data_IF_963858122588
#
_entry.id   IF_963858122588
#
_cell.length_a   1.000
_cell.length_b   1.000
_cell.length_c   1.000
_cell.angle_alpha   90.00
_cell.angle_beta   90.00
_cell.angle_gamma   90.00
#
_symmetry.space_group_name_H-M   'P 1'
#
loop_
_entity.id
_entity.type
_entity.pdbx_description
1 polymer ?
#
# COMPACT_ATOMS: atom_id res chain seq x y z
N UNK A 1 -0.13 2.08 -35.73
CA UNK A 1 -0.18 1.93 -34.01
C UNK A 1 -0.53 0.52 -33.86
N UNK A 2 0.03 -0.42 -33.30
CA UNK A 2 0.16 -1.79 -32.67
C UNK A 2 0.65 -1.41 -30.57
N UNK A 3 -0.46 -0.90 -30.07
CA UNK A 3 -0.36 -1.18 -28.74
C UNK A 3 0.03 -2.54 -29.00
N UNK A 4 1.31 -2.22 -28.59
CA UNK A 4 2.09 -3.83 -28.22
C UNK A 4 1.00 -4.53 -26.17
N UNK A 5 0.38 -4.88 -26.49
CA UNK A 5 -0.22 -5.72 -25.35
C UNK A 5 0.94 -6.50 -24.28
N UNK A 6 1.31 -6.25 -23.87
CA UNK A 6 2.39 -7.11 -23.28
C UNK A 6 1.66 -8.25 -22.28
N UNK A 7 1.05 -9.10 -22.95
CA UNK A 7 0.33 -10.61 -22.73
C UNK A 7 1.84 -10.83 -21.75
N UNK A 8 1.79 -10.63 -20.40
CA UNK A 8 2.12 -11.10 -18.95
C UNK A 8 1.48 -12.79 -18.82
N UNK A 9 2.60 -13.67 -19.70
CA UNK A 9 2.49 -14.81 -19.22
C UNK A 9 2.59 -15.08 -17.23
N UNK A 10 1.66 -15.12 -16.85
CA UNK A 10 1.43 -15.25 -15.61
C UNK A 10 1.78 -16.99 -15.10
N UNK A 11 1.60 -17.55 -16.12
CA UNK A 11 1.80 -19.07 -15.38
C UNK A 11 2.98 -19.79 -16.06
N UNK A 12 4.35 -18.75 -16.42
CA UNK A 12 5.34 -19.18 -17.21
C UNK A 12 5.36 -20.14 -18.11
N UNK A 13 4.12 -20.40 -18.99
CA UNK A 13 4.26 -21.42 -20.44
C UNK A 13 5.53 -21.69 -21.02
N UNK A 14 6.58 -20.73 -20.72
CA UNK A 14 7.58 -20.97 -21.87
C UNK A 14 9.10 -20.29 -21.23
N UNK A 15 9.09 -19.93 -20.54
CA UNK A 15 10.20 -19.12 -19.77
C UNK A 15 11.14 -19.77 -18.59
N UNK A 16 11.92 -20.22 -19.10
CA UNK A 16 13.00 -20.75 -18.23
C UNK A 16 14.20 -19.86 -17.95
N UNK A 17 14.08 -18.52 -18.13
CA UNK A 17 14.81 -17.23 -17.75
C UNK A 17 13.82 -16.02 -17.27
N UNK A 18 13.10 -16.39 -16.28
CA UNK A 18 12.50 -15.41 -15.37
C UNK A 18 13.54 -14.35 -15.16
N UNK A 19 13.75 -13.28 -15.66
CA UNK A 19 14.39 -12.25 -15.06
C UNK A 19 13.61 -11.47 -13.65
N UNK A 20 14.13 -11.19 -12.22
CA UNK A 20 13.08 -11.04 -11.35
C UNK A 20 12.41 -9.88 -11.60
N UNK A 21 11.41 -9.90 -12.18
CA UNK A 21 10.34 -8.80 -12.32
C UNK A 21 10.34 -7.95 -11.03
N UNK A 22 10.92 -6.68 -11.43
CA UNK A 22 10.11 -5.68 -10.08
C UNK A 22 8.35 -6.06 -10.02
N UNK A 23 7.96 -6.12 -9.10
CA UNK A 23 6.84 -6.22 -8.80
C UNK A 23 6.29 -4.82 -8.74
N UNK A 24 5.43 -4.98 -9.81
CA UNK A 24 4.60 -3.70 -9.98
C UNK A 24 4.08 -2.71 -9.03
N UNK A 25 4.28 -1.51 -9.03
CA UNK A 25 3.20 -0.68 -7.94
C UNK A 25 2.30 -0.62 -7.79
N UNK A 26 1.69 -0.99 -7.07
CA UNK A 26 -0.23 -1.25 -6.71
C UNK A 26 -0.75 -2.21 -7.38
N UNK A 27 -0.03 -3.45 -7.06
CA UNK A 27 -0.51 -4.82 -7.61
C UNK A 27 -1.44 -5.04 -7.17
N UNK A 28 -1.62 -5.50 -5.65
CA UNK A 28 -2.30 -5.74 -4.95
C UNK A 28 -3.62 -5.05 -4.94
N UNK A 29 -3.52 -3.99 -4.68
CA UNK A 29 -4.85 -2.70 -4.93
C UNK A 29 -5.76 -2.66 -5.97
N UNK A 30 -4.89 -2.68 -6.76
CA UNK A 30 -5.63 -3.15 -8.43
C UNK A 30 -6.12 -4.37 -8.61
N UNK A 31 -5.59 -5.48 -8.07
CA UNK A 31 -6.39 -6.87 -8.60
C UNK A 31 -7.85 -6.55 -7.71
N UNK A 32 -7.47 -6.20 -6.09
CA UNK A 32 -8.34 -6.00 -5.23
C UNK A 32 -9.96 -5.26 -5.41
N UNK A 33 -9.35 -3.86 -6.39
CA UNK A 33 -10.51 -2.90 -7.23
C UNK A 33 -10.87 -3.80 -8.27
N UNK A 34 -10.30 -4.54 -8.93
CA UNK A 34 -10.68 -5.45 -10.51
C UNK A 34 -11.74 -6.70 -9.51
N UNK A 35 -11.58 -7.33 -8.79
CA UNK A 35 -12.11 -8.31 -7.53
C UNK A 35 -13.50 -7.86 -7.11
N UNK A 36 -13.21 -6.66 -7.10
CA UNK A 36 -14.34 -5.80 -6.05
C UNK A 36 -15.94 -5.38 -7.22
N UNK A 37 -15.05 -5.00 -8.86
CA UNK A 37 -16.32 -4.62 -9.29
C UNK A 37 -17.06 -5.84 -9.98
N UNK A 38 -16.13 -7.18 -10.03
CA UNK A 38 -16.62 -8.60 -10.49
C UNK A 38 -17.73 -8.71 -9.43
N UNK A 39 -18.94 -8.66 -10.24
CA UNK A 39 -20.17 -9.74 -9.26
C UNK A 39 -19.56 -10.71 -8.94
N UNK A 40 -18.96 -11.87 -9.91
CA UNK A 40 -18.73 -13.35 -9.38
C UNK A 40 -17.90 -13.12 -7.96
N UNK A 41 -16.55 -12.09 -8.20
CA UNK A 41 -15.84 -12.16 -7.30
C UNK A 41 -15.61 -11.59 -5.70
N UNK A 42 -16.81 -10.37 -5.80
CA UNK A 42 -16.98 -9.22 -4.89
C UNK A 42 -17.12 -9.68 -3.84
N UNK A 43 -18.54 -10.63 -3.45
CA UNK A 43 -19.03 -11.60 -2.54
C UNK A 43 -18.02 -12.83 -1.83
N UNK A 44 -17.08 -13.09 -2.59
CA UNK A 44 -16.11 -13.86 -2.05
C UNK A 44 -14.57 -13.79 -2.09
N UNK A 45 -14.21 -12.24 -1.97
CA UNK A 45 -13.60 -11.07 -1.53
C UNK A 45 -13.60 -10.81 -0.52
N UNK A 46 -12.69 -11.42 0.92
CA UNK A 46 -12.75 -11.08 2.13
C UNK A 46 -11.33 -10.30 2.84
N UNK A 47 -11.43 -8.69 3.40
CA UNK A 47 -10.45 -8.10 4.18
C UNK A 47 -10.23 -9.16 5.58
N UNK A 48 -9.43 -9.03 5.70
CA UNK A 48 -9.51 -9.89 7.12
C UNK A 48 -8.78 -9.19 8.20
N UNK A 49 -8.79 -8.86 9.40
CA UNK A 49 -7.96 -7.99 10.36
C UNK A 49 -6.40 -8.51 11.06
N UNK A 50 -5.47 -8.91 9.89
CA UNK A 50 -4.13 -9.41 10.42
C UNK A 50 -3.57 -10.42 9.05
N UNK A 51 -2.62 -11.31 9.35
CA UNK A 51 -1.92 -12.31 8.25
C UNK A 51 -3.31 -13.06 7.62
N UNK A 52 -3.50 -13.22 6.38
CA UNK A 52 -4.35 -13.58 5.49
C UNK A 52 -3.88 -15.31 5.95
N UNK A 53 -2.70 -15.74 6.36
CA UNK A 53 -2.31 -16.93 6.26
C UNK A 53 -3.12 -17.69 7.66
N UNK A 54 -3.37 -17.03 8.83
CA UNK A 54 -3.87 -17.56 9.79
C UNK A 54 -5.46 -17.59 9.80
N UNK A 55 -6.11 -16.80 8.82
CA UNK A 55 -7.72 -16.92 8.97
C UNK A 55 -7.30 -18.20 7.73
N UNK A 56 -7.11 -17.97 6.32
CA UNK A 56 -6.96 -19.28 5.39
C UNK A 56 -6.87 -20.50 6.09
N UNK A 57 -5.54 -20.39 7.14
CA UNK A 57 -5.31 -22.16 7.98
C UNK A 57 -6.60 -22.20 8.57
N UNK A 58 -7.14 -21.13 9.27
CA UNK A 58 -8.17 -21.48 10.39
C UNK A 58 -9.70 -21.72 9.70
N UNK A 59 -10.28 -21.34 8.08
CA UNK A 59 -11.03 -21.72 7.38
C UNK A 59 -10.83 -23.05 7.05
N UNK A 60 -10.04 -23.34 6.29
CA UNK A 60 -9.64 -24.83 5.59
C UNK A 60 -9.62 -25.60 6.88
N UNK A 61 -8.88 -25.72 7.83
CA UNK A 61 -8.95 -26.44 8.87
C UNK A 61 -10.16 -26.91 9.39
N UNK A 62 -11.30 -25.93 9.56
CA UNK A 62 -12.93 -26.31 9.62
C UNK A 62 -13.42 -27.03 8.25
N UNK A 63 -13.53 -26.21 7.18
CA UNK A 63 -14.06 -26.61 6.06
C UNK A 63 -13.25 -27.67 5.28
N UNK A 64 -12.15 -27.96 5.29
CA UNK A 64 -11.27 -27.88 3.78
C UNK A 64 -10.96 -27.24 3.08
N UNK A 65 -10.61 -28.14 1.94
CA UNK A 65 -10.08 -26.94 0.50
C UNK A 65 -8.72 -26.93 0.58
N UNK A 66 -8.13 -25.86 -0.42
CA UNK A 66 -6.63 -25.76 -1.18
C UNK A 66 -6.42 -24.19 -0.73
N UNK A 67 -5.82 -23.94 0.03
CA UNK A 67 -5.00 -23.15 -0.17
C UNK A 67 -4.17 -22.65 -1.13
N UNK A 68 -3.98 -21.53 -1.98
CA UNK A 68 -3.35 -20.87 -2.83
C UNK A 68 -2.26 -20.40 -2.72
N UNK A 69 -0.77 -20.43 -2.45
CA UNK A 69 -0.27 -19.14 -1.77
C UNK A 69 1.85 -19.15 -2.63
N UNK A 70 1.90 -18.11 -1.78
CA UNK A 70 3.80 -18.86 -2.06
C UNK A 70 3.57 -18.84 -0.84
N UNK A 71 3.88 -18.64 0.17
CA UNK A 71 4.47 -18.60 1.86
C UNK A 71 4.49 -20.32 2.05
N UNK A 72 5.68 -20.36 2.15
CA UNK A 72 5.72 -21.79 2.60
C UNK A 72 5.65 -22.15 3.78
N UNK A 73 5.32 -21.08 4.64
CA UNK A 73 4.67 -21.60 6.81
C UNK A 73 3.80 -22.35 6.29
N UNK A 74 2.47 -22.17 5.96
CA UNK A 74 1.14 -22.40 5.56
C UNK A 74 1.57 -23.76 5.61
N UNK A 75 2.26 -24.49 5.17
CA UNK A 75 2.63 -25.85 5.72
C UNK A 75 2.66 -25.97 7.70
N UNK A 76 2.91 -25.27 7.96
CA UNK A 76 3.30 -25.44 9.42
C UNK A 76 1.97 -25.41 9.97
N UNK A 77 1.35 -24.70 9.56
CA UNK A 77 -0.14 -24.17 10.73
C UNK A 77 -0.91 -25.79 10.57
N UNK A 78 -1.90 -25.32 11.68
CA UNK A 78 -2.70 -26.93 11.32
C UNK A 78 -4.21 -26.26 10.71
N UNK A 79 -3.88 -27.27 9.46
CA UNK A 79 -5.34 -27.21 7.80
C UNK A 79 -5.53 -28.22 8.26
N UNK A 80 -5.62 -28.99 9.54
CA UNK A 80 -6.64 -30.48 9.54
C UNK A 80 -6.60 -31.28 8.16
N UNK A 81 -7.48 -31.44 7.53
CA UNK A 81 -7.47 -32.15 6.45
C UNK A 81 -7.72 -31.32 5.00
N UNK A 82 -6.72 -30.16 4.85
CA UNK A 82 -6.76 -29.25 3.97
C UNK A 82 -5.55 -29.43 3.13
N UNK A 83 -5.50 -28.83 1.97
CA UNK A 83 -3.98 -28.53 1.59
C UNK A 83 -3.52 -27.35 1.23
N UNK A 84 -2.33 -27.31 0.61
CA UNK A 84 -1.69 -26.28 0.03
C UNK A 84 -0.85 -26.54 -1.29
N UNK A 85 -1.22 -25.34 -2.17
CA UNK A 85 -0.68 -25.11 -3.73
C UNK A 85 0.06 -24.12 -3.33
N UNK A 86 1.34 -24.36 -3.90
CA UNK A 86 2.13 -22.92 -4.74
C UNK A 86 2.10 -22.56 -5.81
N UNK A 87 1.69 -20.92 -5.88
CA UNK A 87 2.02 -20.17 -7.49
C UNK A 87 3.38 -20.55 -8.19
N UNK A 88 4.20 -21.28 -7.66
CA UNK A 88 5.51 -21.40 -8.23
C UNK A 88 4.96 -23.16 -9.38
N UNK A 89 4.21 -23.67 -8.70
CA UNK A 89 3.90 -25.03 -9.24
C UNK A 89 2.61 -25.09 -10.14
N UNK A 90 2.14 -24.29 -10.02
CA UNK A 90 1.17 -23.91 -11.05
C UNK A 90 1.20 -23.71 -12.63
N UNK A 91 1.08 -24.51 -12.82
CA UNK A 91 1.42 -25.08 -14.59
C UNK A 91 0.15 -24.82 -15.49
N UNK A 92 0.22 -24.31 -16.86
CA UNK A 92 -0.96 -24.25 -17.92
C UNK A 92 0.16 -25.30 -18.76
N UNK A 93 -0.63 -26.46 -19.24
CA UNK A 93 -0.59 -27.04 -20.31
C UNK A 93 -1.14 -26.87 -21.84
N UNK A 94 -0.80 -27.26 -22.79
CA UNK A 94 -0.77 -27.05 -24.02
C UNK A 94 -2.35 -27.02 -24.30
N UNK A 95 -2.82 -27.31 -23.91
CA UNK A 95 -4.61 -27.65 -24.24
C UNK A 95 -5.19 -26.53 -22.85
N UNK A 96 -4.31 -25.50 -22.26
CA UNK A 96 -4.89 -24.47 -21.44
C UNK A 96 -5.60 -25.07 -20.06
N UNK A 97 -4.86 -26.04 -19.56
CA UNK A 97 -5.94 -26.40 -18.53
C UNK A 97 -4.46 -26.47 -17.61
N UNK A 98 -4.78 -26.08 -16.17
CA UNK A 98 -4.18 -25.75 -15.01
C UNK A 98 -3.89 -26.64 -14.15
N UNK A 99 -2.38 -27.05 -14.46
CA UNK A 99 -1.62 -28.53 -13.84
C UNK A 99 -0.98 -27.82 -12.37
N UNK A 100 -0.98 -28.63 -11.28
CA UNK A 100 -0.25 -27.89 -10.11
C UNK A 100 -0.17 -29.56 -9.03
N UNK A 101 1.29 -28.97 -7.85
CA UNK A 101 1.35 -29.85 -7.19
C UNK A 101 0.43 -29.43 -5.81
N UNK A 102 -0.22 -30.21 -4.92
CA UNK A 102 -0.99 -30.40 -4.06
C UNK A 102 0.30 -31.35 -2.67
N UNK A 103 0.15 -30.17 -1.63
CA UNK A 103 0.42 -30.53 -0.53
C UNK A 103 -0.37 -31.20 0.66
N UNK A 104 -0.69 -32.39 1.59
CA UNK A 104 -0.98 -32.05 2.36
C UNK A 104 -0.36 -31.95 3.37
N UNK A 105 -0.47 -31.32 4.26
CA UNK A 105 0.71 -30.99 5.25
C UNK A 105 0.82 -32.13 6.66
N UNK A 106 -0.63 -32.57 6.83
CA UNK A 106 -0.85 -33.88 7.77
C UNK A 106 -0.20 -34.87 7.22
N UNK A 107 0.00 -35.48 5.44
CA UNK A 107 0.39 -36.51 4.94
C UNK A 107 1.51 -36.46 4.51
N UNK A 108 2.28 -35.57 4.58
CA UNK A 108 3.50 -35.40 4.36
C UNK A 108 4.57 -35.14 5.71
N UNK A 109 3.29 -35.09 6.63
CA UNK A 109 4.49 -34.75 8.05
C UNK A 109 4.28 -36.44 8.60
N UNK A 110 3.60 -37.11 8.61
CA UNK A 110 3.19 -38.43 8.70
C UNK A 110 4.16 -39.39 7.87
N UNK A 111 4.62 -39.35 6.65
CA UNK A 111 5.60 -39.70 5.96
C UNK A 111 6.65 -39.54 6.82
N UNK A 112 7.32 -38.36 7.20
CA UNK A 112 8.59 -37.69 7.45
C UNK A 112 8.28 -38.48 9.31
N UNK A 113 7.69 -39.13 9.49
CA UNK A 113 7.07 -39.91 11.24
C UNK A 113 6.88 -38.51 12.09
N UNK A 114 6.41 -37.69 11.79
CA UNK A 114 6.34 -36.61 12.66
C UNK A 114 4.47 -36.18 12.74
N UNK A 115 4.19 -35.54 14.06
CA UNK A 115 3.55 -35.45 14.67
C UNK A 115 2.69 -34.07 13.87
N UNK A 116 1.88 -33.76 13.19
CA UNK A 116 0.93 -32.76 12.84
C UNK A 116 -0.06 -32.49 13.64
N UNK A 117 -0.20 -30.69 14.27
CA UNK A 117 0.57 -29.83 13.58
C UNK A 117 1.78 -29.54 14.42
N UNK A 118 1.60 -29.90 15.86
CA UNK A 118 2.90 -29.84 16.99
C UNK A 118 4.21 -29.57 16.71
N UNK A 119 4.33 -30.82 16.15
CA UNK A 119 5.93 -31.34 15.27
C UNK A 119 6.11 -30.76 14.06
N UNK A 120 5.26 -30.34 13.29
CA UNK A 120 5.80 -29.38 12.21
C UNK A 120 5.88 -27.69 12.92
N UNK A 121 5.38 -27.18 13.70
CA UNK A 121 5.99 -25.87 14.42
C UNK A 121 7.53 -25.94 15.11
N UNK A 122 7.84 -27.37 15.62
CA UNK A 122 9.16 -27.55 15.84
C UNK A 122 10.17 -27.92 15.08
N UNK A 123 9.51 -28.54 13.75
CA UNK A 123 10.53 -28.65 12.47
C UNK A 123 10.71 -27.52 11.88
N UNK A 124 9.59 -26.11 11.72
CA UNK A 124 10.28 -25.30 11.15
C UNK A 124 10.95 -23.97 11.98
N UNK A 125 10.28 -24.37 13.39
CA UNK A 125 11.89 -23.79 14.53
C UNK A 125 13.39 -23.67 14.37
N UNK A 126 13.53 -25.03 13.83
CA UNK A 126 14.69 -25.86 14.37
C UNK A 126 15.24 -25.39 12.35
N UNK A 127 14.34 -25.56 11.24
CA UNK A 127 14.49 -24.93 10.27
C UNK A 127 15.51 -23.01 10.35
N UNK A 128 14.74 -22.70 11.42
CA UNK A 128 14.87 -21.07 11.90
C UNK A 128 16.21 -20.95 12.32
N UNK A 129 16.52 -21.51 13.64
CA UNK A 129 17.97 -21.89 14.00
C UNK A 129 19.01 -22.43 13.61
N UNK A 130 18.67 -23.53 12.11
CA UNK A 130 19.57 -24.05 11.52
C UNK A 130 19.44 -23.90 10.03
N UNK A 131 19.71 -22.90 9.24
CA UNK A 131 18.95 -22.69 8.48
C UNK A 131 20.33 -23.99 6.90
N UNK A 132 21.36 -24.15 7.47
CA UNK A 132 22.20 -25.62 7.23
C UNK A 132 21.64 -26.66 7.29
N UNK A 133 20.89 -27.04 8.06
CA UNK A 133 21.00 -28.60 8.06
C UNK A 133 20.16 -28.93 7.45
N UNK A 134 20.13 -30.05 6.86
CA UNK A 134 19.40 -30.78 5.95
C UNK A 134 18.34 -31.10 6.26
N UNK A 135 16.79 -31.93 5.89
CA UNK A 135 15.73 -32.34 6.15
C UNK A 135 15.80 -33.21 7.15
N UNK A 136 16.65 -34.56 7.05
CA UNK A 136 16.78 -35.46 7.96
C UNK A 136 17.75 -35.16 9.10
N UNK A 137 18.42 -34.46 9.41
CA UNK A 137 19.02 -33.67 10.75
C UNK A 137 17.42 -32.81 11.45
N UNK A 138 17.60 -31.84 10.56
CA UNK A 138 15.85 -31.39 11.40
C UNK A 138 14.85 -32.19 11.74
N UNK A 139 14.77 -33.14 11.25
CA UNK A 139 13.36 -34.29 11.75
C UNK A 139 13.92 -35.13 12.73
N UNK A 140 15.38 -35.33 12.79
CA UNK A 140 16.03 -35.88 13.64
C UNK A 140 15.61 -35.20 15.46
N UNK A 141 16.31 -33.58 14.88
CA UNK A 141 16.29 -32.75 16.04
C UNK A 141 14.94 -32.26 16.61
N UNK A 142 14.01 -31.91 15.63
CA UNK A 142 12.67 -31.90 16.08
C UNK A 142 11.66 -33.20 16.88
N UNK A 143 11.71 -34.09 16.64
CA UNK A 143 11.39 -35.65 17.47
C UNK A 143 12.25 -35.47 18.26
N UNK A 144 13.81 -35.10 19.07
CA UNK A 144 14.81 -35.53 20.06
C UNK A 144 14.37 -34.46 20.97
N UNK A 145 13.58 -33.20 20.48
CA UNK A 145 14.38 -32.16 21.51
C UNK A 145 12.81 -31.64 22.23
N UNK A 146 12.81 -31.80 23.53
CA UNK A 146 11.62 -31.89 24.17
C UNK A 146 11.97 -30.50 24.92
N UNK A 147 12.84 -30.06 24.74
CA UNK A 147 13.00 -28.43 25.31
C UNK A 147 12.57 -27.41 25.24
N UNK A 148 11.25 -26.81 25.80
CA UNK A 148 10.63 -25.67 25.74
C UNK A 148 11.20 -24.16 26.04
N UNK A 149 12.26 -24.06 25.36
CA UNK A 149 12.90 -22.60 25.25
C UNK A 149 11.39 -21.64 25.20
N UNK A 150 12.50 -19.97 25.62
CA UNK A 150 11.31 -19.03 25.70
C UNK A 150 11.39 -18.39 24.42
N UNK A 151 12.33 -18.64 23.34
CA UNK A 151 12.63 -18.75 21.65
C UNK A 151 11.36 -19.56 21.15
N UNK A 152 11.49 -20.61 21.18
CA UNK A 152 10.35 -21.55 21.05
C UNK A 152 8.91 -21.13 21.29
N UNK A 153 8.89 -21.07 22.87
CA UNK A 153 7.54 -20.77 22.90
C UNK A 153 6.92 -19.29 22.17
N UNK A 154 8.07 -18.38 22.63
CA UNK A 154 7.45 -17.04 21.25
C UNK A 154 7.33 -17.62 19.93
N UNK A 155 8.06 -18.09 19.23
CA UNK A 155 7.63 -19.02 17.58
C UNK A 155 6.54 -19.62 17.72
N UNK A 156 5.96 -20.75 18.72
CA UNK A 156 5.06 -21.46 18.54
C UNK A 156 3.62 -20.35 18.58
N UNK A 157 3.74 -19.11 18.79
CA UNK A 157 2.71 -18.33 19.62
C UNK A 157 2.35 -17.78 18.13
N UNK A 158 3.05 -17.75 17.20
CA UNK A 158 3.04 -17.20 15.60
C UNK A 158 2.20 -18.09 14.71
N UNK A 159 1.98 -19.66 15.54
CA UNK A 159 0.96 -20.69 14.93
C UNK A 159 -0.07 -21.00 15.49
N UNK A 160 0.06 -20.69 16.71
CA UNK A 160 -1.21 -20.88 17.92
C UNK A 160 -2.65 -20.44 17.09
N UNK A 161 -3.45 -21.60 16.70
CA UNK A 161 -4.94 -21.05 15.95
C UNK A 161 -5.40 -20.29 17.35
N UNK A 162 -4.74 -19.03 17.66
CA UNK A 162 -6.26 -17.62 18.38
C UNK A 162 -6.54 -17.56 17.37
N UNK A 163 -7.63 -17.55 16.75
CA UNK A 163 -8.50 -16.19 16.42
C UNK A 163 -8.82 -15.38 18.33
N UNK A 164 -8.23 -14.21 17.63
CA UNK A 164 -8.54 -13.75 19.01
C UNK A 164 -9.66 -13.11 18.73
N UNK A 165 -10.84 -13.34 19.37
CA UNK A 165 -12.23 -13.35 19.14
C UNK A 165 -12.42 -11.85 19.56
N UNK A 166 -11.03 -11.30 20.24
CA UNK A 166 -10.97 -9.60 20.61
C UNK A 166 -11.04 -8.87 19.48
N UNK A 167 -10.14 -9.62 18.31
CA UNK A 167 -10.14 -8.81 17.00
C UNK A 167 -11.83 -8.82 16.38
N UNK A 168 -11.97 -9.26 16.25
CA UNK A 168 -13.27 -9.99 15.63
C UNK A 168 -14.55 -8.75 15.84
N UNK A 169 -13.95 -8.53 17.23
CA UNK A 169 -15.06 -7.53 18.18
C UNK A 169 -14.42 -6.41 18.31
N UNK A 170 -13.42 -6.40 17.82
CA UNK A 170 -12.22 -4.83 17.47
C UNK A 170 -12.83 -4.03 16.28
N UNK A 171 -12.88 -5.49 15.45
CA UNK A 171 -12.88 -4.74 13.69
C UNK A 171 -14.58 -4.87 13.52
N UNK A 172 -15.55 -5.56 14.37
CA UNK A 172 -17.05 -5.28 14.27
C UNK A 172 -17.05 -3.87 14.59
N UNK A 173 -16.75 -2.98 15.25
CA UNK A 173 -16.66 -1.89 15.91
C UNK A 173 -16.37 -1.01 14.62
N UNK A 174 -15.88 -1.55 13.89
CA UNK A 174 -16.14 -0.61 12.16
C UNK A 174 -17.19 -0.71 11.65
N UNK A 175 -18.08 -0.12 11.40
CA UNK A 175 -19.42 -0.32 10.82
C UNK A 175 -18.71 -1.19 9.09
N UNK A 176 -19.15 -2.71 8.98
CA UNK A 176 -18.47 -3.51 8.31
C UNK A 176 -18.95 -3.09 6.40
N UNK A 177 -19.32 -2.32 6.36
CA UNK A 177 -19.61 -1.66 5.32
C UNK A 177 -18.69 -0.69 4.70
N UNK A 178 -17.92 0.43 5.31
CA UNK A 178 -17.26 1.05 5.06
C UNK A 178 -15.80 0.39 4.84
N UNK A 179 -15.68 -0.70 5.22
CA UNK A 179 -14.15 -1.46 5.67
C UNK A 179 -14.15 -2.53 4.23
N UNK A 180 -15.24 -2.98 4.00
CA UNK A 180 -14.79 -3.69 2.58
C UNK A 180 -14.12 -3.19 1.19
N UNK A 181 -14.54 -2.24 1.30
CA UNK A 181 -13.36 -1.40 -0.02
C UNK A 181 -12.22 -1.01 0.26
N UNK A 182 -11.46 -1.20 1.38
CA UNK A 182 -10.27 -0.47 1.74
C UNK A 182 -8.77 -1.39 1.23
N UNK A 183 -8.03 -0.29 0.92
CA UNK A 183 -6.54 -1.06 0.32
C UNK A 183 -6.08 -1.90 1.58
N UNK A 184 -5.71 -2.58 1.78
CA UNK A 184 -4.78 -3.96 2.58
C UNK A 184 -3.80 -2.56 3.54
N UNK A 185 -2.77 -1.72 2.61
CA UNK A 185 -2.14 -1.14 3.75
C UNK A 185 -2.78 -0.12 4.05
N UNK A 186 -3.66 0.41 3.49
CA UNK A 186 -4.85 1.87 4.43
C UNK A 186 -5.51 0.84 5.68
N UNK A 187 -6.06 -0.11 5.43
CA UNK A 187 -6.78 -1.19 6.30
C UNK A 187 -5.83 -1.14 7.71
N UNK A 188 -4.54 -2.03 7.37
CA UNK A 188 -3.76 -1.97 8.40
C UNK A 188 -2.96 -0.64 9.29
N UNK A 189 -2.80 0.83 8.79
CA UNK A 189 -2.81 2.21 9.37
C UNK A 189 -3.80 2.18 10.24
N UNK A 190 -5.06 2.46 9.63
CA UNK A 190 -6.09 2.20 10.77
C UNK A 190 -6.20 1.45 11.53
N UNK A 191 -6.07 -0.04 11.53
CA UNK A 191 -6.17 -0.74 12.22
C UNK A 191 -5.08 0.04 13.56
N UNK A 192 -3.69 -0.52 13.24
CA UNK A 192 -2.54 0.23 14.29
C UNK A 192 -2.82 1.70 14.68
N UNK A 193 -3.67 2.44 14.21
CA UNK A 193 -4.27 3.29 14.55
C UNK A 193 -5.29 2.99 16.05
N UNK A 194 -6.25 2.23 15.70
CA UNK A 194 -7.07 1.64 16.50
C UNK A 194 -6.84 0.96 18.12
N UNK A 195 -5.53 0.05 17.23
CA UNK A 195 -5.14 -0.90 18.52
C UNK A 195 -4.69 -0.04 19.39
N UNK A 196 -3.17 0.84 19.12
CA UNK A 196 -2.61 1.90 19.61
C UNK A 196 -3.44 2.39 20.61
N UNK A 197 -4.30 3.17 20.61
CA UNK A 197 -5.15 4.14 21.15
C UNK A 197 -6.48 3.56 21.94
N UNK A 198 -6.35 2.21 22.10
CA UNK A 198 -7.30 1.26 22.52
C UNK A 198 -6.31 0.63 23.85
N UNK A 199 -5.06 0.36 23.68
CA UNK A 199 -3.85 -0.24 24.33
C UNK A 199 -3.33 0.72 25.16
N UNK A 200 -3.42 1.98 24.84
CA UNK A 200 -2.69 2.60 25.63
C UNK A 200 -1.46 2.87 25.30
N UNK A 201 -0.67 2.37 24.60
CA UNK A 201 0.53 2.24 23.87
C UNK A 201 1.03 3.35 23.49
N UNK A 202 1.04 4.74 24.38
CA UNK A 202 1.84 6.11 24.42
C UNK A 202 3.68 5.86 23.58
N UNK A 203 3.59 6.49 22.76
CA UNK A 203 5.01 6.43 22.57
C UNK A 203 5.61 5.43 21.35
N UNK A 204 4.38 4.50 20.80
CA UNK A 204 5.20 3.68 19.47
C UNK A 204 4.41 4.16 18.92
N UNK A 205 5.21 4.38 17.77
CA UNK A 205 4.73 4.89 16.17
C UNK A 205 3.72 4.43 15.30
N UNK A 206 2.63 4.89 14.77
CA UNK A 206 1.95 4.01 13.66
C UNK A 206 2.89 3.68 12.66
N UNK A 207 2.86 2.45 12.06
CA UNK A 207 3.50 2.39 11.01
C UNK A 207 2.56 2.33 9.26
N UNK A 208 3.04 3.05 8.38
CA UNK A 208 2.79 3.10 7.38
C UNK A 208 3.52 2.31 6.61
N UNK A 209 2.71 1.27 5.44
CA UNK A 209 4.07 1.09 4.42
C UNK A 209 3.74 1.01 3.32
N UNK A 210 4.61 2.09 2.44
CA UNK A 210 4.15 2.68 1.56
C UNK A 210 4.34 1.61 0.17
N UNK A 211 3.57 1.24 -1.14
CA UNK A 211 4.08 0.97 -2.41
C UNK A 211 5.51 1.28 -2.88
N UNK A 212 6.14 -0.02 -3.31
CA UNK A 212 7.61 -0.10 -4.21
C UNK A 212 7.02 1.07 -5.05
N UNK A 213 7.71 2.28 -5.21
CA UNK A 213 7.66 2.98 -6.76
C UNK A 213 8.82 2.79 -7.56
N UNK A 214 9.12 2.56 -8.93
CA UNK A 214 10.17 2.41 -9.55
C UNK A 214 10.67 4.35 -10.00
N UNK A 215 11.51 4.84 -9.28
CA UNK A 215 12.30 6.22 -8.56
C UNK A 215 13.69 6.26 -9.02
N UNK A 216 14.07 7.03 -9.59
CA UNK A 216 15.83 7.44 -9.10
C UNK A 216 16.03 7.16 -7.82
N UNK A 217 17.24 5.79 -7.85
CA UNK A 217 17.56 5.52 -6.68
C UNK A 217 18.77 6.93 -6.07
N UNK A 218 19.20 8.09 -6.86
CA UNK A 218 19.93 9.02 -6.15
C UNK A 218 19.14 10.07 -5.93
N UNK A 219 17.86 10.56 -6.30
CA UNK A 219 16.80 11.58 -5.96
C UNK A 219 16.27 11.30 -4.74
N UNK A 220 15.79 12.68 -4.07
CA UNK A 220 14.94 12.43 -2.67
C UNK A 220 13.53 11.34 -3.15
N UNK A 221 12.96 10.90 -2.46
CA UNK A 221 11.88 9.47 -2.40
C UNK A 221 10.95 10.65 -3.18
N UNK A 222 10.25 9.71 -4.42
CA UNK A 222 8.92 9.94 -5.18
C UNK A 222 7.87 10.30 -4.09
N UNK A 223 8.08 9.90 -2.48
CA UNK A 223 6.70 10.05 -1.85
C UNK A 223 6.93 11.30 -1.03
N UNK A 224 8.07 12.00 -1.23
CA UNK A 224 8.64 12.97 -0.26
C UNK A 224 7.20 14.50 -0.40
N UNK A 225 6.71 14.76 -1.72
CA UNK A 225 6.29 15.48 -2.83
C UNK A 225 4.99 15.81 -1.92
N UNK A 226 4.26 14.53 -1.99
CA UNK A 226 3.20 14.17 -1.44
C UNK A 226 2.77 13.90 -0.06
N UNK A 227 4.08 14.10 0.66
CA UNK A 227 3.79 14.38 2.25
C UNK A 227 2.60 15.09 3.09
N UNK A 228 2.05 15.72 2.80
CA UNK A 228 1.43 17.11 3.17
C UNK A 228 -0.39 16.44 3.54
N UNK A 229 -0.46 15.63 2.12
CA UNK A 229 -1.54 15.03 1.88
C UNK A 229 -1.87 13.61 2.30
N UNK A 230 -0.41 12.77 2.79
CA UNK A 230 -0.42 11.64 4.05
C UNK A 230 -0.75 12.31 5.01
N UNK A 231 -0.03 13.28 5.04
CA UNK A 231 -0.08 14.36 6.74
C UNK A 231 -1.28 14.33 7.28
N UNK A 232 -2.64 14.83 6.59
CA UNK A 232 -3.64 15.17 6.62
C UNK A 232 -4.38 14.55 6.72
N UNK A 233 -4.39 12.67 6.23
CA UNK A 233 -5.29 11.61 6.22
C UNK A 233 -4.50 10.83 7.80
N UNK A 234 -3.49 11.07 8.53
CA UNK A 234 -3.29 10.52 9.31
C UNK A 234 -3.34 11.44 10.76
N UNK A 235 -3.47 12.58 10.59
CA UNK A 235 -3.83 13.76 11.56
C UNK A 235 -5.85 13.71 11.57
N UNK A 236 -6.49 13.43 10.58
CA UNK A 236 -7.51 12.63 10.78
C UNK A 236 -8.01 11.86 11.55
N UNK A 237 -7.46 10.30 11.17
CA UNK A 237 -7.72 9.52 11.90
C UNK A 237 -7.41 9.98 13.45
N UNK A 238 -6.14 10.66 14.36
CA UNK A 238 -5.97 10.89 15.48
C UNK A 238 -7.08 11.51 15.65
N UNK A 239 -8.03 12.31 14.98
CA UNK A 239 -9.18 13.45 15.69
C UNK A 239 -10.26 12.55 15.98
N UNK A 240 -10.15 11.37 15.03
CA UNK A 240 -11.38 10.51 15.27
C UNK A 240 -11.63 9.64 16.40
N UNK A 241 -11.05 9.98 17.34
CA UNK A 241 -11.12 8.82 18.95
C UNK A 241 -10.41 10.09 19.98
N UNK A 242 -11.41 9.39 20.79
CA UNK A 242 -12.20 10.40 22.24
C UNK A 242 -11.25 9.67 22.98
N UNK A 243 -10.03 10.00 22.94
CA UNK A 243 -8.81 9.54 23.97
C UNK A 243 -7.44 10.47 24.33
N UNK A 244 -7.12 10.68 25.67
CA UNK A 244 -6.32 11.48 25.78
C UNK A 244 -5.11 11.19 25.60
N UNK A 245 -4.89 9.83 24.88
CA UNK A 245 -3.76 9.44 23.74
C UNK A 245 -3.68 9.91 22.75
N UNK A 246 -2.60 10.49 22.61
CA UNK A 246 -2.60 11.53 21.28
C UNK A 246 -0.99 10.82 20.36
N UNK A 247 -1.53 9.99 19.67
CA UNK A 247 -1.03 9.53 18.18
C UNK A 247 0.34 10.74 17.59
N UNK A 248 1.58 11.20 18.02
CA UNK A 248 1.79 12.53 17.60
C UNK A 248 2.90 12.39 15.63
N UNK A 249 3.05 10.97 15.92
CA UNK A 249 3.27 10.53 14.50
C UNK A 249 3.40 9.21 13.71
N UNK A 250 3.48 8.97 12.48
CA UNK A 250 3.42 8.00 11.77
C UNK A 250 4.91 7.76 10.94
N UNK A 251 5.29 6.62 11.77
CA UNK A 251 6.82 6.15 10.80
C UNK A 251 6.15 5.50 9.54
N UNK A 252 6.97 6.03 8.21
CA UNK A 252 6.53 5.74 6.83
C UNK A 252 7.90 4.52 6.49
N UNK A 253 7.53 3.43 5.84
CA UNK A 253 8.31 2.45 5.83
C UNK A 253 8.34 2.56 3.69
N UNK A 254 9.94 2.34 3.63
CA UNK A 254 9.64 2.23 1.97
C UNK A 254 10.22 0.69 1.88
N UNK A 255 10.33 0.04 0.53
CA UNK A 255 11.12 -1.17 0.39
C UNK A 255 12.13 -0.37 -0.02
N UNK A 256 13.42 0.15 0.33
CA UNK A 256 14.23 0.45 -0.04
C UNK A 256 15.14 -0.90 0.63
N UNK A 257 16.63 -1.34 -0.51
CA UNK A 257 17.63 -2.45 -0.49
C UNK A 257 18.21 -2.22 1.00
N UNK A 258 18.20 -1.65 1.50
CA UNK A 258 18.96 -1.82 3.14
C UNK A 258 18.12 -2.08 4.19
N UNK A 259 18.70 -3.13 4.57
CA UNK A 259 17.89 -3.49 6.06
C UNK A 259 17.86 -3.21 6.82
N UNK A 260 18.93 -1.85 6.94
CA UNK A 260 18.54 -0.92 8.17
C UNK A 260 17.78 0.61 8.50
N UNK A 261 17.08 0.27 7.09
CA UNK A 261 16.13 1.68 6.96
C UNK A 261 15.59 1.39 8.01
N UNK A 262 15.47 2.74 9.20
CA UNK A 262 14.49 2.60 10.36
C UNK A 262 13.47 3.97 9.74
N UNK A 263 12.44 3.86 8.84
CA UNK A 263 11.77 4.79 8.04
C UNK A 263 11.73 6.20 8.38
N UNK A 264 11.11 6.89 7.60
CA UNK A 264 10.17 8.49 7.45
C UNK A 264 9.90 8.84 8.17
N UNK A 265 9.98 9.30 9.66
CA UNK A 265 8.94 10.00 10.66
C UNK A 265 8.05 11.32 10.04
N UNK A 266 7.31 10.84 9.95
CA UNK A 266 5.76 11.81 9.64
C UNK A 266 4.64 12.50 10.58
N UNK A 267 5.33 13.54 10.87
CA UNK A 267 4.62 14.34 12.18
C UNK A 267 2.99 14.83 12.15
N UNK A 268 1.92 14.61 12.85
CA UNK A 268 0.35 14.66 12.48
C UNK A 268 0.96 16.63 12.54
N UNK A 269 -0.38 16.80 11.43
CA UNK A 269 -0.96 18.41 11.69
C UNK A 269 -1.45 18.64 12.96
N UNK A 270 -1.04 19.97 13.21
CA UNK A 270 -2.22 20.27 14.57
C UNK A 270 -3.61 20.71 13.32
N UNK A 271 -4.98 20.40 14.43
CA UNK A 271 -6.06 20.50 13.96
C UNK A 271 -6.50 22.20 13.53
N UNK A 272 -5.30 23.23 13.25
CA UNK A 272 -6.26 24.50 12.65
C UNK A 272 -5.51 24.37 11.07
N UNK A 273 -3.96 23.52 11.13
CA UNK A 273 -3.37 23.61 9.76
C UNK A 273 -3.78 22.58 9.10
N UNK A 274 -4.12 21.48 9.60
CA UNK A 274 -5.32 20.69 8.91
C UNK A 274 -6.72 20.73 8.24
N UNK A 275 -7.19 22.00 8.83
CA UNK A 275 -8.71 22.47 8.59
C UNK A 275 -8.19 23.40 7.51
N UNK A 276 -6.92 24.19 7.37
CA UNK A 276 -6.24 24.91 6.27
C UNK A 276 -6.14 23.91 5.17
N UNK A 277 -5.09 23.21 5.33
CA UNK A 277 -4.64 22.46 4.20
C UNK A 277 -6.43 21.59 3.81
N UNK A 278 -6.87 21.08 4.12
CA UNK A 278 -8.25 20.62 3.83
C UNK A 278 -9.18 21.83 2.76
N UNK A 279 -9.06 23.02 3.01
CA UNK A 279 -9.56 24.09 2.42
C UNK A 279 -8.75 24.37 1.04
N UNK A 280 -7.63 24.42 1.52
CA UNK A 280 -6.63 24.28 0.15
C UNK A 280 -6.91 23.44 -1.13
N UNK A 281 -7.10 21.86 -0.17
CA UNK A 281 -7.02 21.31 -1.74
C UNK A 281 -8.29 21.13 -2.10
N UNK A 282 -9.81 21.68 -1.79
CA UNK A 282 -11.08 22.07 -2.07
C UNK A 282 -10.68 23.37 -2.92
N UNK A 283 -9.94 23.96 -2.40
CA UNK A 283 -9.66 25.62 -3.27
C UNK A 283 -8.94 25.09 -5.03
N UNK A 284 -8.13 24.23 -4.78
CA UNK A 284 -7.11 24.03 -5.44
C UNK A 284 -8.17 23.20 -7.05
N UNK A 285 -9.15 22.34 -6.58
CA UNK A 285 -10.23 21.35 -7.14
C UNK A 285 -11.06 22.51 -7.90
N UNK A 286 -11.42 23.24 -6.74
CA UNK A 286 -12.54 24.33 -7.49
C UNK A 286 -11.88 25.44 -8.37
N UNK A 287 -11.06 25.63 -8.46
CA UNK A 287 -10.49 26.84 -9.40
C UNK A 287 -9.78 25.63 -10.78
N UNK A 288 -9.27 24.15 -10.53
CA UNK A 288 -9.17 23.65 -11.60
C UNK A 288 -10.19 22.96 -12.58
N UNK A 289 -11.38 23.13 -11.60
CA UNK A 289 -12.92 22.92 -12.34
C UNK A 289 -13.56 23.84 -13.20
N UNK A 290 -12.83 24.73 -12.45
CA UNK A 290 -13.84 26.10 -13.60
C UNK A 290 -12.88 26.64 -14.93
N UNK A 291 -11.58 25.80 -15.43
CA UNK A 291 -11.16 26.38 -16.42
C UNK A 291 -11.33 25.65 -17.68
N UNK A 292 -11.79 24.16 -17.14
CA UNK A 292 -12.25 23.57 -18.82
C UNK A 292 -12.81 21.97 -17.92
N UNK A 293 -14.19 21.86 -19.08
CA UNK A 293 -14.89 20.91 -18.64
C UNK A 293 -13.86 19.30 -20.28
N UNK A 294 -13.20 20.31 -20.31
CA UNK A 294 -11.83 19.24 -21.73
C UNK A 294 -10.99 18.55 -20.67
N UNK A 295 -10.85 18.88 -19.39
CA UNK A 295 -9.74 18.30 -18.53
C UNK A 295 -10.29 16.95 -17.79
N UNK A 296 -11.66 16.05 -18.01
CA UNK A 296 -12.14 15.23 -17.57
C UNK A 296 -11.30 14.10 -16.80
N UNK A 297 -10.29 13.95 -18.08
CA UNK A 297 -9.30 13.16 -18.39
C UNK A 297 -8.19 13.01 -17.54
N UNK A 298 -7.81 14.46 -17.62
CA UNK A 298 -6.60 15.23 -16.85
C UNK A 298 -6.43 15.74 -15.45
N UNK A 299 -7.79 16.01 -15.04
CA UNK A 299 -8.17 16.83 -13.14
C UNK A 299 -7.19 15.93 -12.32
N UNK A 300 -7.07 14.81 -12.02
CA UNK A 300 -6.32 14.12 -10.82
C UNK A 300 -4.95 14.53 -11.18
N UNK A 301 -4.78 14.54 -12.50
CA UNK A 301 -2.74 14.91 -12.59
C UNK A 301 -2.79 16.50 -12.30
N UNK A 302 -3.67 17.29 -12.90
CA UNK A 302 -3.26 18.53 -12.95
C UNK A 302 -3.61 18.96 -11.67
N UNK A 303 -4.31 18.36 -10.32
CA UNK A 303 -4.63 18.66 -8.83
C UNK A 303 -3.42 18.21 -8.41
N UNK A 304 -2.92 16.56 -8.70
CA UNK A 304 -1.61 16.46 -8.28
C UNK A 304 -0.39 17.08 -8.29
N UNK A 305 -0.38 17.82 -9.37
CA UNK A 305 0.72 18.97 -9.82
C UNK A 305 0.54 20.60 -8.97
N UNK A 306 -0.73 20.43 -9.09
CA UNK A 306 -1.26 21.57 -8.48
C UNK A 306 -0.90 21.62 -7.07
N UNK A 307 -0.95 21.01 -6.43
CA UNK A 307 -0.99 20.70 -4.73
C UNK A 307 0.67 20.41 -5.06
N UNK A 308 1.12 19.67 -5.12
CA UNK A 308 2.97 19.70 -5.55
C UNK A 308 3.45 21.05 -5.22
N UNK A 309 2.99 22.02 -6.52
CA UNK A 309 3.53 23.16 -6.57
C UNK A 309 3.30 24.08 -5.34
N UNK A 310 2.17 24.07 -4.50
CA UNK A 310 1.74 25.23 -3.39
C UNK A 310 2.53 24.32 -2.87
N UNK A 311 2.94 23.01 -2.22
CA UNK A 311 3.77 22.73 -1.29
C UNK A 311 5.23 22.89 -1.63
N UNK A 312 5.97 22.97 -2.88
CA UNK A 312 7.22 23.08 -3.24
C UNK A 312 7.24 24.52 -2.63
N UNK A 313 6.43 25.50 -3.29
CA UNK A 313 6.59 26.91 -2.38
C UNK A 313 6.78 27.06 -1.35
N UNK A 314 6.53 26.41 -0.75
CA UNK A 314 6.30 26.71 0.82
C UNK A 314 7.59 26.40 1.65
N UNK A 315 8.26 25.04 1.03
CA UNK A 315 9.40 24.18 1.39
C UNK A 315 10.50 24.74 0.50
N UNK A 316 10.48 25.53 -0.60
CA UNK A 316 11.61 26.43 -1.20
C UNK A 316 12.24 25.22 -2.19
N UNK A 317 11.49 24.37 -3.01
CA UNK A 317 12.03 23.50 -3.37
C UNK A 317 11.21 23.66 -4.99
N UNK A 318 12.02 22.91 -5.28
CA UNK A 318 11.23 22.78 -7.12
C UNK A 318 10.71 21.41 -7.10
N UNK A 319 9.06 21.84 -7.73
CA UNK A 319 7.93 21.68 -8.56
C UNK A 319 8.31 20.18 -9.18
N UNK A 320 7.24 19.61 -9.37
CA UNK A 320 7.36 17.84 -10.40
C UNK A 320 7.26 18.22 -11.54
N UNK A 321 6.61 19.58 -11.34
CA UNK A 321 6.01 20.51 -12.98
C UNK A 321 7.34 20.91 -13.72
N UNK A 322 8.19 21.51 -12.81
CA UNK A 322 9.28 22.46 -12.96
C UNK A 322 10.38 21.47 -13.53
N UNK A 323 10.57 20.44 -12.81
CA UNK A 323 11.44 19.16 -12.93
C UNK A 323 11.19 18.81 -14.71
N UNK A 324 9.81 18.91 -14.81
CA UNK A 324 9.68 17.65 -15.93
C UNK A 324 9.75 19.07 -17.33
N UNK A 325 9.73 19.87 -16.73
CA UNK A 325 9.18 21.75 -18.13
C UNK A 325 11.14 21.64 -18.25
N UNK A 326 11.65 21.34 -17.25
CA UNK A 326 13.04 21.90 -17.23
C UNK A 326 13.87 20.52 -18.13
N UNK A 327 13.16 19.44 -17.89
CA UNK A 327 13.49 18.39 -19.06
C UNK A 327 13.33 18.42 -20.57
N UNK A 328 11.82 19.01 -20.75
CA UNK A 328 11.08 19.21 -22.26
C UNK A 328 12.02 20.10 -22.76
N UNK A 329 12.23 21.15 -21.99
CA UNK A 329 13.45 22.42 -22.69
C UNK A 329 14.67 21.82 -23.00
N UNK A 330 15.49 20.83 -22.26
CA UNK A 330 16.79 20.31 -22.27
C UNK A 330 16.41 19.34 -23.84
N UNK A 331 15.60 18.51 -24.01
CA UNK A 331 15.32 17.62 -25.31
C UNK A 331 15.61 17.94 -26.87
N UNK A 332 15.15 19.88 -26.41
CA UNK A 332 15.06 20.43 -27.67
C UNK A 332 16.99 20.25 -28.16
N UNK A 333 17.90 19.84 -27.82
CA UNK A 333 19.01 20.38 -27.43
C UNK A 333 20.39 19.23 -27.77
N UNK A 334 19.95 18.00 -27.04
CA UNK A 334 20.70 16.57 -26.89
C UNK A 334 19.72 15.35 -26.99
N UNK A 335 21.14 14.45 -27.90
CA UNK A 335 20.56 13.26 -27.94
C UNK A 335 20.44 12.39 -26.78
N UNK A 336 19.19 11.53 -26.77
CA UNK A 336 18.32 10.61 -25.10
C UNK A 336 19.51 10.02 -24.65
N UNK A 337 20.33 10.77 -23.45
CA UNK A 337 21.09 10.08 -22.75
C UNK A 337 20.57 9.51 -21.27
N UNK A 338 21.13 8.49 -21.27
CA UNK A 338 20.31 7.55 -20.03
C UNK A 338 19.41 8.22 -18.89
N UNK A 339 20.61 9.75 -18.14
CA UNK A 339 19.92 10.43 -17.27
C UNK A 339 18.14 11.17 -17.60
N UNK A 340 17.98 11.06 -19.09
CA UNK A 340 17.17 11.70 -19.17
C UNK A 340 15.82 10.88 -19.31
N UNK A 341 15.70 9.28 -19.31
CA UNK A 341 15.04 8.47 -19.22
C UNK A 341 14.32 8.46 -17.67
N UNK A 342 15.37 8.78 -16.60
CA UNK A 342 15.18 8.59 -15.28
C UNK A 342 14.43 9.90 -14.67
N UNK A 343 14.21 11.04 -15.43
CA UNK A 343 13.46 12.00 -14.41
C UNK A 343 12.44 11.81 -15.21
N UNK A 344 11.97 11.29 -16.46
CA UNK A 344 10.61 10.75 -16.84
C UNK A 344 10.13 9.94 -15.93
N UNK A 345 10.93 8.60 -15.61
CA UNK A 345 10.53 7.36 -14.99
C UNK A 345 10.32 7.88 -12.87
N UNK A 346 10.60 9.03 -13.07
CA UNK A 346 10.74 9.42 -11.31
C UNK A 346 10.03 10.62 -11.34
N UNK A 347 9.76 11.47 -12.39
CA UNK A 347 7.94 12.16 -12.28
C UNK A 347 7.14 11.32 -12.23
N UNK A 348 7.26 10.27 -13.40
CA UNK A 348 5.72 9.10 -13.26
C UNK A 348 5.72 8.83 -11.74
N UNK A 349 6.86 8.30 -10.84
CA UNK A 349 6.66 8.32 -9.66
C UNK A 349 6.09 9.33 -8.91
N UNK A 350 6.14 10.65 -8.86
CA UNK A 350 6.01 11.52 -7.66
C UNK A 350 3.99 11.54 -8.16
N UNK A 351 4.39 11.64 -9.54
CA UNK A 351 2.49 11.73 -9.67
C UNK A 351 1.77 10.41 -9.25
N UNK A 352 2.26 8.93 -9.51
CA UNK A 352 1.52 7.71 -8.49
C UNK A 352 1.87 7.95 -7.13
N UNK A 353 2.71 8.37 -6.62
CA UNK A 353 2.73 8.72 -4.83
C UNK A 353 1.99 9.79 -4.81
N UNK A 354 1.54 11.21 -5.65
CA UNK A 354 0.61 12.01 -5.26
C UNK A 354 -1.37 11.31 -5.71
N UNK A 355 -0.89 10.81 -5.87
CA UNK A 355 -2.53 10.12 -6.89
C UNK A 355 -2.71 9.27 -5.66
N UNK A 356 -1.83 8.53 -4.97
CA UNK A 356 -2.60 7.62 -4.23
C UNK A 356 -1.71 7.99 -2.89
N UNK A 357 -1.67 9.17 -2.67
CA UNK A 357 -1.77 10.15 -1.47
C UNK A 357 -3.29 10.76 -1.41
N UNK A 358 -3.61 10.95 -2.56
CA UNK A 358 -5.26 11.58 -2.60
C UNK A 358 -6.35 10.20 -2.07
N UNK A 359 -5.94 8.68 -2.16
CA UNK A 359 -6.35 7.54 -1.69
C UNK A 359 -6.77 7.11 -0.93
N UNK A 360 -5.35 7.55 -0.34
CA UNK A 360 -5.14 6.78 1.37
C UNK A 360 -6.01 7.89 1.94
N UNK A 361 -6.54 9.53 1.51
CA UNK A 361 -7.53 10.69 2.15
C UNK A 361 -8.56 10.27 1.91
N UNK A 362 -9.14 9.92 0.78
CA UNK A 362 -10.23 9.42 0.18
C UNK A 362 -10.71 7.51 0.78
N UNK A 363 -9.56 6.96 1.40
CA UNK A 363 -10.21 5.81 1.95
C UNK A 363 -10.27 6.41 3.84
N UNK A 364 -9.02 6.83 4.32
CA UNK A 364 -9.47 7.50 5.61
C UNK A 364 -10.89 8.32 5.61
N UNK A 365 -11.57 9.38 4.36
CA UNK A 365 -12.34 10.10 5.12
C UNK A 365 -13.86 8.80 5.06
N UNK A 366 -13.93 7.70 4.53
CA UNK A 366 -14.80 6.94 4.30
C UNK A 366 -14.86 6.02 5.96
N UNK A 367 -13.95 5.91 6.75
CA UNK A 367 -13.81 5.63 8.19
C UNK A 367 -13.97 6.48 9.39
N UNK A 368 -13.66 7.87 9.05
CA UNK A 368 -13.81 9.07 10.01
C UNK A 368 -15.08 9.21 9.79
N UNK A 369 -15.57 9.41 11.09
CA UNK A 369 -17.28 9.35 11.54
C UNK A 369 -17.51 11.28 11.56
N UNK A 370 -19.12 11.59 11.59
CA UNK A 370 -19.46 12.69 11.40
C UNK A 370 -19.79 13.56 12.34
N UNK A 371 -19.85 13.08 13.68
CA UNK A 371 -20.80 14.07 14.89
C UNK A 371 -19.73 15.07 15.07
N UNK A 372 -18.99 15.27 15.47
CA UNK A 372 -17.96 16.27 15.73
C UNK A 372 -16.90 16.89 14.71
N UNK A 373 -16.55 16.05 13.80
CA UNK A 373 -15.32 16.56 13.04
C UNK A 373 -16.30 17.53 11.82
N UNK A 374 -17.75 17.11 11.19
CA UNK A 374 -18.38 17.96 10.42
C UNK A 374 -18.54 19.24 10.77
N UNK A 375 -18.43 20.05 12.37
CA UNK A 375 -18.86 20.86 12.27
C UNK A 375 -16.90 22.08 12.35
N UNK A 376 -16.18 21.26 12.50
CA UNK A 376 -14.65 21.96 12.17
C UNK A 376 -13.90 21.36 10.88
N UNK A 377 -14.29 20.65 9.69
CA UNK A 377 -13.43 20.58 8.80
C UNK A 377 -14.72 19.98 7.51
N UNK A 378 -14.65 20.90 6.34
CA UNK A 378 -14.93 20.40 5.31
C UNK A 378 -14.84 19.03 4.58
N UNK A 379 -15.74 17.90 5.34
CA UNK A 379 -15.50 16.80 5.38
C UNK A 379 -16.19 16.15 4.39
N UNK A 380 -17.79 16.42 4.10
CA UNK A 380 -18.38 16.07 3.15
C UNK A 380 -17.99 16.77 1.56
N UNK A 381 -17.73 18.01 1.85
CA UNK A 381 -17.09 18.02 0.53
C UNK A 381 -15.76 17.92 -0.07
N UNK A 382 -15.28 17.33 0.84
CA UNK A 382 -13.59 16.50 0.67
C UNK A 382 -14.00 15.50 0.10
N UNK A 383 -15.25 14.35 0.82
CA UNK A 383 -15.29 13.37 0.47
C UNK A 383 -16.15 13.07 -1.41
N UNK A 384 -17.11 14.42 -1.16
CA UNK A 384 -17.64 14.12 -2.35
C UNK A 384 -16.50 14.46 -3.68
N UNK A 385 -15.54 15.63 -3.36
CA UNK A 385 -14.32 15.81 -4.54
C UNK A 385 -13.85 14.08 -4.65
N UNK A 386 -13.33 13.85 -3.46
CA UNK A 386 -12.46 12.21 -3.38
C UNK A 386 -13.33 10.83 -4.16
N UNK A 387 -14.86 10.90 -3.66
CA UNK A 387 -15.30 9.65 -4.45
C UNK A 387 -14.64 9.54 -6.05
N UNK A 388 -14.81 10.70 -7.02
CA UNK A 388 -14.63 10.78 -8.28
C UNK A 388 -12.89 10.20 -8.43
N UNK A 389 -12.09 9.65 -7.52
CA UNK A 389 -10.54 9.64 -7.91
C UNK A 389 -10.17 9.02 -8.82
N UNK A 390 -9.62 9.08 -9.77
CA UNK A 390 -9.39 8.42 -10.70
C UNK A 390 -8.56 6.56 -10.34
N UNK A 391 -9.03 5.84 -10.76
CA UNK A 391 -9.04 3.93 -10.20
C UNK A 391 -7.18 3.96 -10.89
N UNK A 392 -6.43 3.11 -10.64
CA UNK A 392 -5.27 2.68 -10.12
C UNK A 392 -5.16 2.35 -11.46
N UNK A 393 -5.61 2.17 -12.23
CA UNK A 393 -5.79 1.22 -13.96
C UNK A 393 -5.32 2.95 -14.84
N UNK A 394 -5.88 3.99 -14.46
CA UNK A 394 -5.84 4.99 -15.31
C UNK A 394 -4.72 5.45 -15.12
N UNK A 395 -3.95 5.14 -14.01
CA UNK A 395 -2.66 5.96 -13.68
C UNK A 395 -1.52 6.30 -14.40
N UNK A 396 -0.69 7.22 -15.16
CA UNK A 396 -0.23 7.50 -16.31
C UNK A 396 1.21 6.93 -16.36
N UNK A 397 0.97 6.56 -17.45
CA UNK A 397 2.18 5.89 -18.00
C UNK A 397 3.51 6.07 -18.11
N UNK A 398 4.91 5.70 -17.55
CA UNK A 398 6.04 6.59 -18.15
C UNK A 398 5.98 6.85 -19.42
N UNK A 399 5.72 6.28 -20.24
CA UNK A 399 5.72 6.35 -22.05
C UNK A 399 4.68 7.60 -22.02
N UNK A 400 3.97 7.46 -21.16
CA UNK A 400 2.57 8.81 -21.88
C UNK A 400 2.81 10.19 -21.20
N UNK A 401 4.07 10.32 -19.95
CA UNK A 401 4.51 11.08 -19.17
C UNK A 401 4.83 12.67 -19.93
N UNK A 402 5.87 12.03 -21.42
CA UNK A 402 6.03 13.31 -22.31
C UNK A 402 4.79 13.81 -23.14
N UNK A 403 4.03 13.53 -23.30
CA UNK A 403 2.57 14.05 -23.83
C UNK A 403 1.60 14.27 -23.00
N UNK A 404 1.51 13.92 -21.73
CA UNK A 404 0.20 15.02 -20.35
C UNK A 404 1.72 16.22 -19.88
N UNK A 405 2.45 16.17 -19.78
CA UNK A 405 3.60 17.56 -19.79
C UNK A 405 3.29 18.20 -20.86
N UNK A 406 3.00 17.89 -22.11
CA UNK A 406 3.43 18.89 -23.43
C UNK A 406 1.58 19.63 -23.49
N UNK A 407 0.55 18.23 -23.54
CA UNK A 407 -0.88 19.10 -22.94
C UNK A 407 -0.67 19.89 -22.17
N UNK A 408 -0.44 19.69 -20.83
CA UNK A 408 -0.37 20.87 -19.80
C UNK A 408 0.17 21.96 -20.03
N UNK A 409 1.43 21.91 -20.58
CA UNK A 409 1.96 23.21 -21.36
C UNK A 409 1.16 24.26 -22.28
N UNK A 410 0.65 23.29 -23.17
CA UNK A 410 -0.69 24.21 -24.15
C UNK A 410 -1.92 24.54 -23.56
N UNK A 411 -2.20 23.74 -22.48
CA UNK A 411 -3.41 24.32 -21.80
C UNK A 411 -3.37 25.72 -20.98
N UNK A 412 -1.61 25.93 -20.26
CA UNK A 412 -0.89 26.87 -20.08
C UNK A 412 -0.88 26.59 -18.69
N UNK A 413 -1.02 25.47 -17.97
CA UNK A 413 -1.06 24.75 -16.80
C UNK A 413 0.04 25.87 -15.34
N UNK A 414 0.67 25.87 -16.41
CA UNK A 414 2.05 26.63 -15.47
C UNK A 414 1.66 28.12 -14.86
N UNK A 415 1.21 28.58 -15.49
CA UNK A 415 0.57 30.21 -15.73
C UNK A 415 -0.67 30.18 -14.93
N UNK A 416 -1.32 29.10 -14.75
CA UNK A 416 -2.49 29.03 -13.66
C UNK A 416 -1.95 28.59 -12.47
N UNK A 417 -1.35 27.75 -12.31
CA UNK A 417 -0.63 27.38 -11.32
C UNK A 417 -0.15 28.24 -10.51
N UNK A 418 0.66 29.23 -11.34
CA UNK A 418 1.08 30.40 -10.51
C UNK A 418 0.03 31.29 -10.61
N UNK A 419 -0.91 31.67 -10.77
CA UNK A 419 -2.32 32.72 -10.81
C UNK A 419 -2.87 31.77 -9.43
N UNK A 420 -3.00 30.55 -9.21
CA UNK A 420 -3.53 29.68 -8.23
C UNK A 420 -3.02 29.93 -6.40
N UNK A 421 -1.80 29.49 -7.04
CA UNK A 421 -1.04 30.03 -6.03
C UNK A 421 -0.84 31.51 -5.28
N UNK A 422 -0.85 32.08 -6.12
CA UNK A 422 -1.16 34.20 -5.87
C UNK A 422 -2.25 34.35 -5.42
N UNK A 423 -3.37 33.64 -5.18
CA UNK A 423 -4.54 33.54 -4.76
C UNK A 423 -4.87 33.02 -3.67
N UNK A 424 -4.12 31.95 -3.27
CA UNK A 424 -4.22 30.93 -2.17
C UNK A 424 -3.57 31.93 -0.99
N UNK A 425 -4.33 32.36 0.40
CA UNK A 425 -3.45 33.00 1.49
C UNK A 425 -2.14 32.56 1.86
N UNK A 426 -1.13 33.81 2.03
CA UNK A 426 -0.03 33.47 2.49
C UNK A 426 0.20 32.52 4.30
N UNK A 427 0.29 31.08 3.45
CA UNK A 427 0.32 30.21 4.86
C UNK A 427 1.77 30.46 5.49
N UNK A 428 2.01 31.87 5.67
CA UNK A 428 3.17 32.25 6.53
C UNK A 428 2.97 31.98 8.07
N UNK A 429 2.80 31.03 8.52
CA UNK A 429 3.31 30.87 9.96
C UNK A 429 3.34 29.21 9.78
N UNK A 430 3.94 28.70 9.76
CA UNK A 430 4.93 27.58 10.02
C UNK A 430 5.44 28.16 11.10
N UNK A 431 5.84 26.85 12.14
CA UNK A 431 6.05 27.10 13.64
C UNK A 431 7.45 27.56 13.28
N UNK A 432 7.56 28.89 14.77
CA UNK A 432 8.67 29.20 14.97
C UNK A 432 9.72 28.14 15.78
N UNK A 433 10.98 27.66 14.71
CA UNK A 433 11.79 26.95 15.77
C UNK A 433 11.54 27.58 16.98
N UNK A 434 11.64 27.13 17.67
CA UNK A 434 11.53 27.14 19.29
C UNK A 434 12.77 25.54 19.53
#
# INVERSE_FOLDING_TARGET
MHQAQVDIDLFKAHARNAYPTIDPSFLVPAVLDALRESDRYRAVTHLVPGEADHFCASDVSHHGGIILTSDSDLLVHDLGHGRVMFFRDLQQDAQSKLEFVCFSPRQLFEQLGLRYPEEAVRLAYEQKCSPRANLAQLVKTSAQTTQCTSRFLAFQKEYASTEPLSFRQTWAGFEMGATRGLDPRISEIILDFHLKLRKGAAGLPVRMFLPPLLERPTSKSAWDQSTAIRQLAYSLLSYCTDNEIMVSSVQEYRRVQNLNCTGRRVELMQQKVAEQYMHQVLLCAAELETLSSDLCDLFWIGLAILLDKVESQRQDTASTAEQLHRFLRSQESVQPNEGASWMVVHGTAQLHGALYSLRILQQVLLVVGDSQMDQAFPLEKTRALLSRITPLERYPQTAEMVQIAQKLQDMGMNNLIDSICAKLPDANHGPEKA
#
